data_IF_275069763398
#
_entry.id   IF_275069763398
#
_cell.length_a   1.000
_cell.length_b   1.000
_cell.length_c   1.000
_cell.angle_alpha   90.00
_cell.angle_beta   90.00
_cell.angle_gamma   90.00
#
_symmetry.space_group_name_H-M   'P 1'
#
loop_
_entity.id
_entity.type
_entity.pdbx_description
1 polymer ?
#
# COMPACT_ATOMS: atom_id res chain seq x y z
N UNK A 1 -37.21 17.53 33.85
CA UNK A 1 -37.27 17.97 32.77
C UNK A 1 -35.48 17.89 32.46
N UNK A 2 -34.90 16.67 32.01
CA UNK A 2 -33.43 16.46 31.60
C UNK A 2 -33.77 16.82 30.13
N UNK A 3 -32.80 17.86 29.50
CA UNK A 3 -32.87 17.81 28.70
C UNK A 3 -32.36 16.62 27.17
N UNK A 4 -32.74 15.84 26.34
CA UNK A 4 -31.89 14.59 25.74
C UNK A 4 -30.63 15.44 25.61
N UNK A 5 -29.65 14.62 25.82
CA UNK A 5 -28.29 15.14 25.52
C UNK A 5 -28.19 14.44 23.88
N UNK A 6 -27.32 15.52 23.53
CA UNK A 6 -27.03 15.69 21.68
C UNK A 6 -26.30 14.59 21.26
N UNK A 7 -26.17 14.50 19.93
CA UNK A 7 -25.47 13.27 19.56
C UNK A 7 -24.49 12.85 19.52
N UNK A 8 -24.34 11.69 20.52
CA UNK A 8 -23.13 11.63 21.12
C UNK A 8 -22.25 11.36 20.18
N UNK A 9 -20.87 12.23 20.08
CA UNK A 9 -19.72 11.93 19.34
C UNK A 9 -19.16 10.40 19.62
N UNK A 10 -19.72 9.21 19.03
CA UNK A 10 -19.51 8.09 19.18
C UNK A 10 -18.67 7.69 17.85
N UNK A 11 -17.12 8.01 18.06
CA UNK A 11 -16.37 7.63 17.30
C UNK A 11 -16.76 6.00 16.29
N UNK A 12 -17.46 6.16 14.98
CA UNK A 12 -17.42 4.66 14.77
C UNK A 12 -16.27 3.63 14.42
N UNK A 13 -16.46 2.56 14.38
CA UNK A 13 -15.35 1.91 13.85
C UNK A 13 -14.24 2.11 13.87
N UNK A 14 -12.78 2.46 13.71
CA UNK A 14 -11.65 2.50 13.23
C UNK A 14 -11.79 1.94 11.91
N UNK A 15 -11.46 3.23 10.99
CA UNK A 15 -11.53 2.66 9.55
C UNK A 15 -10.19 3.33 9.21
N UNK A 16 -9.86 1.68 8.30
CA UNK A 16 -8.84 1.74 7.70
C UNK A 16 -8.41 2.50 6.43
N UNK A 17 -7.74 3.67 6.03
CA UNK A 17 -7.64 4.32 4.59
C UNK A 17 -6.57 3.62 3.94
N UNK A 18 -6.70 3.53 2.50
CA UNK A 18 -6.39 2.81 2.05
C UNK A 18 -6.18 3.37 0.29
N UNK A 19 -4.98 3.85 -0.27
CA UNK A 19 -4.54 4.77 -1.15
C UNK A 19 -4.30 3.60 -2.23
N UNK A 20 -4.17 3.99 -3.93
CA UNK A 20 -3.84 3.27 -4.25
C UNK A 20 -3.14 4.09 -5.74
N UNK A 21 -2.34 4.19 -6.68
CA UNK A 21 -1.88 5.07 -7.07
C UNK A 21 -0.80 4.78 -8.40
N UNK A 22 -0.70 5.14 -9.43
CA UNK A 22 0.52 5.25 -10.67
C UNK A 22 1.06 6.75 -10.43
N UNK A 23 2.59 6.17 -9.96
CA UNK A 23 3.44 7.99 -9.47
C UNK A 23 4.14 8.39 -10.93
N UNK A 24 3.97 6.73 -12.28
CA UNK A 24 4.39 7.24 -13.39
C UNK A 24 6.50 7.93 -13.63
N UNK A 25 7.02 7.23 -12.40
CA UNK A 25 8.69 7.50 -12.02
C UNK A 25 8.29 9.49 -12.36
N UNK A 26 7.92 9.64 -12.10
CA UNK A 26 7.59 11.38 -11.63
C UNK A 26 7.62 11.74 -10.10
N UNK A 27 9.32 12.68 -10.03
CA UNK A 27 9.72 12.81 -8.76
C UNK A 27 8.72 13.66 -7.78
N UNK A 28 8.41 14.90 -8.60
CA UNK A 28 7.34 15.75 -8.16
C UNK A 28 5.76 15.38 -7.57
N UNK A 29 5.63 14.36 -8.40
CA UNK A 29 4.29 13.61 -8.22
C UNK A 29 4.73 12.69 -6.70
N UNK A 30 5.41 12.27 -6.28
CA UNK A 30 6.19 11.18 -5.15
C UNK A 30 6.12 12.04 -4.38
N UNK A 31 6.84 13.53 -4.30
CA UNK A 31 6.86 14.54 -3.60
C UNK A 31 5.34 14.52 -2.38
N UNK A 32 4.96 15.21 -3.86
CA UNK A 32 3.35 15.35 -3.29
C UNK A 32 2.51 14.40 -3.01
N UNK A 33 2.89 13.01 -3.01
CA UNK A 33 2.58 11.88 -2.50
C UNK A 33 2.62 12.18 -0.68
N UNK A 34 3.96 12.11 -0.62
CA UNK A 34 4.45 11.84 0.79
C UNK A 34 3.56 12.79 1.43
N UNK A 35 3.13 13.91 1.00
CA UNK A 35 2.64 15.43 1.77
C UNK A 35 0.48 14.81 1.93
N UNK A 36 0.25 14.05 0.72
CA UNK A 36 -1.26 13.53 0.95
C UNK A 36 -1.29 12.75 1.67
N UNK A 37 -0.30 11.30 2.29
CA UNK A 37 -0.63 10.58 2.90
C UNK A 37 -0.53 10.84 4.06
N UNK A 38 0.13 12.07 4.56
CA UNK A 38 0.35 12.87 6.02
C UNK A 38 -0.90 13.65 6.07
N UNK A 39 -1.67 14.52 4.81
CA UNK A 39 -2.47 15.35 5.10
C UNK A 39 -4.19 14.54 5.09
N UNK A 40 -4.41 13.30 4.60
CA UNK A 40 -5.43 13.04 4.43
C UNK A 40 -5.00 11.70 5.43
N UNK A 41 -4.06 11.25 6.33
CA UNK A 41 -3.93 10.46 7.25
C UNK A 41 -3.91 8.61 6.70
N UNK A 42 -3.88 8.68 5.18
CA UNK A 42 -3.56 7.20 4.72
C UNK A 42 -3.23 5.78 5.71
N UNK A 43 -3.38 5.25 5.77
CA UNK A 43 -3.08 4.15 6.57
C UNK A 43 -2.03 3.10 5.69
N UNK A 44 -2.46 2.81 4.32
CA UNK A 44 -2.17 1.47 3.34
C UNK A 44 -1.72 2.26 2.22
N UNK A 45 -0.48 2.75 1.42
CA UNK A 45 -0.58 2.95 0.13
C UNK A 45 0.00 1.72 -0.71
N UNK A 46 -0.27 1.75 -1.97
CA UNK A 46 0.11 1.04 -2.90
C UNK A 46 0.20 1.58 -4.11
N UNK A 47 1.89 1.36 -4.77
CA UNK A 47 1.83 2.39 -5.65
C UNK A 47 2.81 1.58 -6.97
N UNK A 48 2.39 2.05 -7.89
CA UNK A 48 3.56 1.11 -9.04
C UNK A 48 4.23 2.57 -9.73
N UNK A 49 5.56 2.66 -10.15
CA UNK A 49 5.94 3.14 -11.25
C UNK A 49 6.67 4.17 -9.95
N UNK A 50 6.87 4.09 -8.74
CA UNK A 50 7.51 5.39 -7.84
C UNK A 50 8.96 5.46 -8.71
N UNK A 51 9.36 6.92 -8.26
CA UNK A 51 10.72 7.73 -8.83
C UNK A 51 11.60 7.11 -8.26
N UNK A 52 11.71 6.56 -6.77
CA UNK A 52 12.94 6.50 -5.91
C UNK A 52 12.16 5.28 -4.77
N UNK A 53 12.64 4.58 -4.17
CA UNK A 53 11.90 3.93 -2.80
C UNK A 53 12.54 4.54 -1.50
N UNK A 54 11.67 4.69 -0.70
CA UNK A 54 12.05 5.31 0.52
C UNK A 54 12.97 4.62 1.32
N UNK A 55 13.58 5.26 2.28
CA UNK A 55 14.55 4.75 3.14
C UNK A 55 13.78 3.96 4.10
N UNK A 56 14.48 2.56 4.46
CA UNK A 56 13.94 1.89 5.81
C UNK A 56 13.56 2.83 6.71
N UNK A 57 12.34 2.62 7.82
CA UNK A 57 12.45 1.16 8.11
C UNK A 57 11.22 0.53 7.58
N UNK A 58 10.95 -0.59 8.05
CA UNK A 58 10.20 -1.97 7.43
C UNK A 58 8.97 -1.84 7.53
N UNK A 59 8.60 -0.86 6.82
CA UNK A 59 7.12 -0.18 6.22
C UNK A 59 6.99 -0.06 4.75
N UNK A 60 8.39 0.49 4.32
CA UNK A 60 8.41 -0.01 2.96
C UNK A 60 8.52 -0.76 1.87
N UNK A 61 7.70 -1.62 1.44
CA UNK A 61 7.50 -3.30 0.88
C UNK A 61 7.71 -2.70 -0.47
N UNK A 62 9.18 -2.49 -1.08
CA UNK A 62 9.36 -2.80 -2.85
C UNK A 62 9.25 -4.24 -3.01
N UNK A 63 8.65 -4.15 -4.45
CA UNK A 63 8.68 -5.45 -5.55
C UNK A 63 10.19 -5.39 -5.86
N UNK A 64 9.96 -7.29 -6.63
CA UNK A 64 11.73 -7.59 -6.96
C UNK A 64 12.32 -6.24 -8.41
N UNK A 65 11.34 -5.76 -8.66
CA UNK A 65 12.11 -5.01 -9.34
C UNK A 65 12.24 -3.02 -9.02
N UNK A 66 11.20 -3.13 -8.05
CA UNK A 66 11.51 -2.05 -7.37
C UNK A 66 10.78 -0.70 -8.34
N UNK A 67 9.45 -1.14 -8.75
CA UNK A 67 8.51 -0.75 -10.19
C UNK A 67 6.98 -0.73 -9.56
N UNK A 68 7.51 -1.41 -7.73
CA UNK A 68 5.48 -1.34 -7.48
C UNK A 68 6.47 -1.33 -5.45
N UNK A 69 5.76 -0.50 -5.10
CA UNK A 69 5.68 -0.94 -3.39
C UNK A 69 3.91 -0.50 -2.96
N UNK A 70 3.92 -1.23 -1.75
CA UNK A 70 3.46 -0.78 -0.24
C UNK A 70 4.09 -0.14 0.33
N UNK A 71 3.45 0.68 1.07
CA UNK A 71 4.03 1.13 1.77
C UNK A 71 2.96 1.39 3.15
N UNK A 72 3.34 1.38 4.40
CA UNK A 72 2.70 1.29 5.69
C UNK A 72 3.03 2.43 6.54
N UNK A 73 2.00 3.35 6.20
CA UNK A 73 2.23 4.90 7.22
C UNK A 73 2.00 4.21 8.73
N UNK A 74 2.61 5.04 9.08
CA UNK A 74 2.29 5.13 10.45
C UNK A 74 3.49 3.99 11.65
N UNK A 75 4.50 3.25 11.23
CA UNK A 75 5.23 2.62 11.69
C UNK A 75 4.94 1.41 12.39
N UNK A 76 3.77 0.97 11.45
CA UNK A 76 3.11 -0.53 11.73
C UNK A 76 3.81 -1.51 11.18
N UNK A 77 4.52 -2.59 11.86
CA UNK A 77 5.43 -3.58 11.09
C UNK A 77 4.51 -4.61 10.50
N UNK A 78 5.24 -4.79 9.15
CA UNK A 78 4.56 -5.66 8.20
C UNK A 78 5.36 -6.66 7.77
N UNK A 79 3.94 -8.31 8.33
CA UNK A 79 4.91 -9.34 8.03
C UNK A 79 4.58 -10.00 6.68
N UNK A 80 5.42 -10.57 6.23
CA UNK A 80 5.72 -11.25 4.76
C UNK A 80 4.40 -12.73 5.53
N UNK A 81 3.59 -12.92 4.70
CA UNK A 81 2.73 -14.31 5.33
C UNK A 81 2.72 -14.90 3.74
N UNK A 82 3.82 -15.93 3.90
CA UNK A 82 3.92 -17.04 2.97
C UNK A 82 2.44 -18.07 2.98
N UNK A 83 2.39 -18.04 1.91
CA UNK A 83 0.72 -18.95 1.29
C UNK A 83 0.95 -20.20 1.73
N UNK A 84 0.47 -21.11 2.95
CA UNK A 84 0.74 -22.42 3.07
C UNK A 84 0.25 -23.01 1.74
N UNK A 85 0.62 -23.38 1.24
CA UNK A 85 -0.01 -23.96 -0.76
C UNK A 85 0.51 -25.39 0.12
N UNK A 86 0.35 -26.16 0.77
CA UNK A 86 0.67 -27.64 0.98
C UNK A 86 0.12 -28.59 0.53
N UNK A 87 0.71 -28.78 -0.76
CA UNK A 87 0.72 -30.14 -1.54
C UNK A 87 2.42 -29.54 -2.95
N UNK A 88 3.26 -30.14 -3.36
CA UNK A 88 3.48 -31.20 -3.59
C UNK A 88 3.52 -30.07 -5.10
N UNK A 89 4.13 -29.61 -5.94
CA UNK A 89 4.86 -29.36 -6.82
C UNK A 89 5.91 -29.13 -7.30
N UNK A 90 6.89 -30.07 -7.47
CA UNK A 90 8.67 -29.44 -7.45
C UNK A 90 8.58 -28.76 -8.53
N UNK A 91 8.32 -27.08 -8.26
CA UNK A 91 8.43 -25.82 -9.88
C UNK A 91 10.02 -25.44 -9.04
N UNK A 92 11.28 -24.92 -9.97
CA UNK A 92 12.05 -24.90 -9.80
C UNK A 92 12.40 -23.36 -9.32
N UNK A 93 13.71 -22.70 -9.39
CA UNK A 93 14.14 -21.45 -8.26
C UNK A 93 13.44 -19.89 -8.85
N UNK A 94 12.22 -19.71 -9.19
CA UNK A 94 11.89 -18.82 -9.77
C UNK A 94 10.54 -18.49 -9.14
N UNK A 95 10.66 -18.02 -7.76
CA UNK A 95 8.98 -17.85 -6.71
C UNK A 95 8.83 -15.78 -6.79
N UNK A 96 8.56 -15.19 -7.29
CA UNK A 96 8.31 -13.72 -6.96
C UNK A 96 7.42 -13.08 -8.02
N UNK A 97 6.56 -13.67 -8.68
CA UNK A 97 5.76 -12.79 -10.08
C UNK A 97 4.65 -13.03 -9.72
N UNK A 98 3.66 -13.30 -8.61
CA UNK A 98 2.65 -13.50 -8.55
C UNK A 98 1.33 -12.43 -8.40
N UNK A 99 1.94 -11.33 -7.61
CA UNK A 99 0.75 -10.09 -7.14
C UNK A 99 0.47 -8.71 -7.82
N UNK A 100 1.18 -9.04 -8.90
CA UNK A 100 1.04 -7.08 -10.25
C UNK A 100 0.81 -7.17 -11.49
N UNK A 101 0.94 -8.58 -12.16
CA UNK A 101 0.67 -9.19 -13.09
C UNK A 101 -0.94 -8.52 -13.79
N UNK A 102 -1.83 -7.91 -12.59
CA UNK A 102 -3.16 -7.61 -13.29
C UNK A 102 -3.32 -6.45 -13.28
N UNK A 103 -2.46 -5.47 -13.48
CA UNK A 103 -2.63 -4.16 -13.88
C UNK A 103 -2.07 -3.16 -14.79
N UNK A 104 -1.40 -4.48 -15.83
CA UNK A 104 -0.75 -4.16 -17.35
C UNK A 104 -1.56 -4.01 -18.24
N UNK A 105 -2.97 -4.24 -18.10
CA UNK A 105 -3.43 -4.70 -19.30
C UNK A 105 -4.83 -3.21 -19.68
N UNK A 106 -3.92 -1.98 -19.84
CA UNK A 106 -5.05 -1.81 -20.42
C UNK A 106 -4.27 -0.22 -21.00
N UNK A 107 -3.45 -0.01 -22.22
CA UNK A 107 -3.59 0.75 -23.34
C UNK A 107 -2.83 0.98 -24.19
N UNK A 108 -3.14 0.33 -25.71
CA UNK A 108 -2.36 0.36 -26.62
C UNK A 108 -3.67 1.30 -27.68
N UNK A 109 -3.23 2.06 -27.82
CA UNK A 109 -3.77 3.38 -28.93
C UNK A 109 -2.14 3.92 -29.28
#
# INVERSE_FOLDING_TARGET
LELPSGPEDHPGPPMMRILQLNLNHCEAAQDLFCDTISELRIDVAILCEQYKNLAPPNTWLADADGQAAIWVHGGIPVQERASASTSLLRVGPNRRNFLFQRLRSTKTL
#
